data_IF_899811507641
#
_entry.id   IF_899811507641
#
_cell.length_a   1.000
_cell.length_b   1.000
_cell.length_c   1.000
_cell.angle_alpha   90.00
_cell.angle_beta   90.00
_cell.angle_gamma   90.00
#
_symmetry.space_group_name_H-M   'P 1'
#
loop_
_entity.id
_entity.type
_entity.pdbx_description
1 polymer ?
#
# COMPACT_ATOMS: atom_id res chain seq x y z
N UNK A 1 -33.77 27.70 0.37
CA UNK A 1 -34.03 26.76 1.31
C UNK A 1 -34.82 25.64 0.26
N UNK A 2 -33.73 24.71 0.28
CA UNK A 2 -34.32 23.22 -0.43
C UNK A 2 -34.96 22.56 -0.14
N UNK A 3 -36.53 22.15 -0.28
CA UNK A 3 -37.58 21.42 0.67
C UNK A 3 -37.22 20.27 -0.03
N UNK A 4 -37.26 19.21 1.51
CA UNK A 4 -36.74 17.87 1.24
C UNK A 4 -37.72 17.09 0.43
N UNK A 5 -38.90 17.56 -0.19
CA UNK A 5 -39.76 16.77 -1.17
C UNK A 5 -39.80 17.78 -2.21
N UNK A 6 -38.93 18.44 -2.74
CA UNK A 6 -39.31 19.18 -4.22
C UNK A 6 -38.27 18.25 -5.29
N UNK A 7 -39.02 17.54 -6.23
CA UNK A 7 -38.64 17.06 -6.96
C UNK A 7 -37.58 17.34 -7.72
N UNK A 8 -37.64 18.72 -8.16
CA UNK A 8 -36.52 19.37 -8.47
C UNK A 8 -35.19 19.03 -8.25
N UNK A 9 -35.09 19.23 -6.65
CA UNK A 9 -33.86 19.04 -5.98
C UNK A 9 -33.48 17.58 -6.48
N UNK A 10 -34.30 16.71 -6.63
CA UNK A 10 -33.97 14.84 -6.24
C UNK A 10 -33.13 15.25 -7.48
N UNK A 11 -34.09 15.80 -8.70
CA UNK A 11 -33.45 15.27 -10.20
C UNK A 11 -32.22 16.35 -10.65
N UNK A 12 -31.77 17.67 -10.26
CA UNK A 12 -31.27 18.27 -9.94
C UNK A 12 -29.62 17.68 -8.96
N UNK A 13 -29.58 16.94 -8.28
CA UNK A 13 -28.66 15.54 -7.88
C UNK A 13 -28.81 14.46 -8.70
N UNK A 14 -29.28 13.75 -9.28
CA UNK A 14 -29.27 12.64 -10.27
C UNK A 14 -29.00 12.99 -11.24
N UNK A 15 -29.47 13.89 -12.09
CA UNK A 15 -29.08 14.00 -13.67
C UNK A 15 -27.28 14.31 -13.45
N UNK A 16 -26.68 14.82 -12.85
CA UNK A 16 -24.95 15.37 -13.02
C UNK A 16 -24.49 13.93 -12.18
N UNK A 17 -25.06 13.40 -11.65
CA UNK A 17 -23.92 11.82 -10.93
C UNK A 17 -24.42 10.84 -12.35
N UNK A 18 -25.38 11.05 -12.77
CA UNK A 18 -25.93 9.23 -13.71
C UNK A 18 -24.60 10.42 -15.55
N UNK A 19 -24.66 11.58 -15.62
CA UNK A 19 -23.88 12.33 -16.30
C UNK A 19 -22.41 11.37 -16.11
N UNK A 20 -21.92 12.17 -15.07
CA UNK A 20 -20.95 11.24 -14.95
C UNK A 20 -20.23 9.91 -14.87
N UNK A 21 -21.24 9.45 -14.12
CA UNK A 21 -21.15 8.01 -14.69
C UNK A 21 -21.33 7.28 -15.27
N UNK A 22 -21.78 8.00 -16.49
CA UNK A 22 -21.63 7.06 -18.19
C UNK A 22 -20.41 8.07 -18.40
N UNK A 23 -19.87 8.83 -17.93
CA UNK A 23 -18.68 9.32 -19.00
C UNK A 23 -17.89 8.09 -18.34
N UNK A 24 -17.67 7.88 -16.95
CA UNK A 24 -16.33 7.23 -16.47
C UNK A 24 -16.70 5.78 -16.89
N UNK A 25 -18.06 5.34 -17.08
CA UNK A 25 -18.16 4.04 -17.74
C UNK A 25 -17.50 3.86 -18.92
N UNK A 26 -18.35 5.02 -19.77
CA UNK A 26 -17.03 5.09 -21.15
C UNK A 26 -15.71 5.12 -20.98
N UNK A 27 -15.47 5.95 -20.36
CA UNK A 27 -13.61 6.25 -20.52
C UNK A 27 -13.07 4.51 -19.37
N UNK A 28 -13.45 4.05 -18.87
CA UNK A 28 -13.53 2.83 -18.38
C UNK A 28 -13.21 1.55 -19.36
N UNK A 29 -13.97 2.06 -20.48
CA UNK A 29 -14.71 0.73 -21.56
C UNK A 29 -13.60 1.23 -23.02
N UNK A 30 -13.09 2.47 -23.05
CA UNK A 30 -12.61 2.72 -24.54
C UNK A 30 -10.92 2.84 -23.97
N UNK A 31 -10.68 2.29 -22.57
CA UNK A 31 -8.77 2.66 -22.19
C UNK A 31 -8.96 3.56 -21.84
N UNK A 32 -8.71 3.95 -21.15
CA UNK A 32 -8.49 5.34 -20.26
C UNK A 32 -8.20 6.62 -21.39
N UNK A 33 -8.68 7.19 -22.05
CA UNK A 33 -8.35 8.40 -22.91
C UNK A 33 -9.33 9.33 -22.57
N UNK A 34 -8.98 10.29 -20.99
CA UNK A 34 -9.84 11.29 -20.92
C UNK A 34 -9.69 11.82 -19.62
N UNK A 35 -9.38 13.05 -19.12
CA UNK A 35 -9.47 13.76 -17.93
C UNK A 35 -10.61 14.08 -17.67
N UNK A 36 -11.29 13.12 -16.32
CA UNK A 36 -12.55 13.34 -16.01
C UNK A 36 -12.44 14.08 -14.83
N UNK A 37 -13.13 15.08 -14.96
CA UNK A 37 -13.11 16.21 -13.71
C UNK A 37 -13.67 15.86 -12.61
N UNK A 38 -12.25 15.24 -11.73
CA UNK A 38 -12.42 15.06 -10.47
C UNK A 38 -13.17 16.18 -9.16
N UNK A 39 -12.74 16.58 -9.50
CA UNK A 39 -13.60 18.23 -8.74
C UNK A 39 -14.91 18.22 -9.16
N UNK A 40 -15.74 17.96 -9.99
CA UNK A 40 -17.32 17.36 -10.36
C UNK A 40 -18.01 16.40 -9.94
N UNK A 41 -17.06 15.35 -9.83
CA UNK A 41 -17.28 14.33 -8.49
C UNK A 41 -17.67 14.36 -7.70
N UNK A 42 -16.58 15.00 -6.95
CA UNK A 42 -16.39 14.87 -5.60
C UNK A 42 -17.78 16.04 -5.03
N UNK A 43 -17.89 17.36 -5.47
CA UNK A 43 -18.95 17.99 -5.62
C UNK A 43 -20.32 17.25 -5.60
N UNK A 44 -20.12 16.86 -6.92
CA UNK A 44 -22.17 15.61 -6.91
C UNK A 44 -22.01 15.27 -5.86
N UNK A 45 -20.90 14.46 -5.12
CA UNK A 45 -21.14 13.24 -4.53
C UNK A 45 -21.04 14.04 -2.71
N UNK A 46 -20.94 15.26 -2.39
CA UNK A 46 -20.83 15.84 -1.42
C UNK A 46 -21.74 16.20 -1.43
N UNK A 47 -22.70 17.01 -2.54
CA UNK A 47 -24.15 17.85 -2.61
C UNK A 47 -25.13 16.27 -2.31
N UNK A 48 -25.22 15.18 -2.86
CA UNK A 48 -25.59 14.17 -2.78
C UNK A 48 -25.87 13.50 -1.32
N UNK A 49 -24.20 14.13 -0.54
CA UNK A 49 -24.57 13.29 1.46
C UNK A 49 -24.93 14.47 2.02
N UNK A 50 -25.12 15.74 1.31
CA UNK A 50 -25.55 16.73 2.74
C UNK A 50 -27.31 17.11 2.16
N UNK A 51 -27.54 16.56 1.05
CA UNK A 51 -29.17 16.15 0.99
C UNK A 51 -29.08 14.93 1.71
N UNK A 52 -29.04 13.88 1.76
CA UNK A 52 -29.31 12.56 2.67
C UNK A 52 -28.89 12.73 3.87
N UNK A 53 -28.11 13.56 4.23
CA UNK A 53 -28.06 13.88 5.75
C UNK A 53 -29.23 15.09 5.90
N UNK A 54 -29.47 16.03 5.43
CA UNK A 54 -30.50 16.59 5.20
C UNK A 54 -32.62 16.06 5.42
N UNK A 55 -32.43 15.11 4.12
CA UNK A 55 -33.23 14.30 4.19
C UNK A 55 -33.54 12.90 5.28
N UNK A 56 -32.92 12.68 5.86
CA UNK A 56 -32.57 11.42 7.09
C UNK A 56 -33.29 12.55 8.27
N UNK A 57 -32.76 13.80 8.55
CA UNK A 57 -33.06 14.43 9.87
C UNK A 57 -34.27 15.10 9.87
N UNK A 58 -35.32 14.92 8.58
CA UNK A 58 -36.17 15.46 8.45
C UNK A 58 -37.28 14.57 8.67
N UNK A 59 -36.88 13.10 8.07
CA UNK A 59 -37.25 11.56 8.73
C UNK A 59 -37.19 11.62 10.09
N UNK A 60 -35.92 11.92 10.67
CA UNK A 60 -36.08 11.64 12.53
C UNK A 60 -37.01 12.77 13.15
N UNK A 61 -37.32 14.23 12.47
CA UNK A 61 -37.62 14.91 12.95
C UNK A 61 -39.72 14.70 13.08
N UNK A 62 -39.83 13.75 11.71
CA UNK A 62 -41.45 13.63 12.03
C UNK A 62 -41.62 13.09 12.56
N UNK A 63 -41.25 11.70 12.67
CA UNK A 63 -41.20 10.39 14.25
C UNK A 63 -41.28 10.91 15.04
N UNK A 64 -40.51 11.83 15.81
CA UNK A 64 -40.01 12.23 17.16
C UNK A 64 -41.79 13.72 17.36
N UNK A 65 -41.75 14.10 16.56
CA UNK A 65 -43.05 15.54 16.84
C UNK A 65 -43.93 14.96 16.44
N UNK A 66 -44.52 14.12 15.85
CA UNK A 66 -45.68 13.32 15.64
C UNK A 66 -46.07 11.69 15.80
N UNK A 67 -45.39 11.60 16.86
CA UNK A 67 -45.06 9.98 17.19
C UNK A 67 -46.88 9.30 17.15
N UNK A 68 -48.39 9.79 17.21
CA UNK A 68 -49.69 9.34 17.19
C UNK A 68 -50.25 8.80 15.81
N UNK A 69 -49.81 9.51 14.72
CA UNK A 69 -49.84 9.45 13.29
C UNK A 69 -49.43 8.26 12.65
N UNK A 70 -49.12 7.31 13.01
CA UNK A 70 -47.94 6.32 12.51
C UNK A 70 -48.85 5.60 11.28
N UNK A 71 -49.93 5.81 10.83
CA UNK A 71 -51.24 4.97 10.12
C UNK A 71 -50.67 6.31 8.35
N UNK A 72 -50.79 7.31 8.82
CA UNK A 72 -50.19 8.45 7.87
C UNK A 72 -49.47 8.66 7.79
N UNK A 73 -48.43 8.70 8.59
CA UNK A 73 -46.80 8.80 8.39
C UNK A 73 -46.03 7.41 7.62
N UNK A 74 -45.90 6.54 8.40
CA UNK A 74 -45.77 5.22 7.72
C UNK A 74 -45.40 5.09 6.36
N UNK A 75 -46.65 5.52 5.48
CA UNK A 75 -46.23 5.56 4.18
C UNK A 75 -45.21 6.47 3.32
N UNK A 76 -45.81 7.70 3.74
CA UNK A 76 -44.91 8.95 3.19
C UNK A 76 -43.17 8.81 3.68
N UNK A 77 -43.24 8.04 5.00
CA UNK A 77 -41.84 7.89 5.47
C UNK A 77 -41.25 6.94 4.64
N UNK A 78 -41.87 5.87 4.45
CA UNK A 78 -41.35 4.75 3.68
C UNK A 78 -40.92 5.44 2.30
N UNK A 79 -41.88 6.55 1.33
CA UNK A 79 -41.83 6.94 0.06
C UNK A 79 -40.57 7.77 0.46
N UNK A 80 -40.62 8.35 1.25
CA UNK A 80 -39.11 9.25 1.89
C UNK A 80 -37.68 8.46 2.02
N UNK A 81 -37.68 7.51 2.16
CA UNK A 81 -36.73 6.59 2.50
C UNK A 81 -36.42 5.91 1.69
N UNK A 82 -37.34 5.71 0.63
CA UNK A 82 -36.79 5.14 -0.93
C UNK A 82 -36.06 6.23 -1.63
N UNK A 83 -36.49 6.89 -1.74
CA UNK A 83 -35.59 8.41 -2.73
C UNK A 83 -34.70 8.21 -2.39
N UNK A 84 -34.14 8.43 -0.67
CA UNK A 84 -32.89 8.45 0.10
C UNK A 84 -31.80 7.37 -0.27
N UNK A 85 -32.75 6.25 -0.23
CA UNK A 85 -31.92 4.89 -1.00
C UNK A 85 -31.58 4.91 -2.22
N UNK A 86 -32.18 5.06 -3.17
CA UNK A 86 -32.12 5.89 -4.36
C UNK A 86 -30.76 6.40 -4.92
N UNK A 87 -30.87 7.41 -4.43
CA UNK A 87 -29.79 8.64 -4.16
C UNK A 87 -28.71 8.30 -3.90
N UNK A 88 -28.77 7.17 -2.66
CA UNK A 88 -27.54 6.66 -2.01
C UNK A 88 -27.55 5.28 -2.72
N UNK A 89 -27.51 4.59 -3.58
CA UNK A 89 -27.24 3.81 -4.46
C UNK A 89 -26.76 4.01 -5.52
N UNK A 90 -27.01 5.48 -5.93
CA UNK A 90 -26.52 6.00 -7.30
C UNK A 90 -25.18 7.11 -6.65
N UNK A 91 -25.03 7.32 -5.54
CA UNK A 91 -23.89 7.95 -4.81
C UNK A 91 -22.47 6.80 -4.19
N UNK A 92 -22.82 5.94 -4.33
CA UNK A 92 -21.76 4.31 -3.89
C UNK A 92 -21.70 4.09 -5.57
N UNK A 93 -22.48 3.67 -6.29
CA UNK A 93 -22.15 3.53 -8.03
C UNK A 93 -20.85 4.57 -8.56
N UNK A 94 -21.59 5.37 -8.30
CA UNK A 94 -20.47 6.78 -8.82
C UNK A 94 -18.67 6.82 -7.91
N UNK A 95 -19.31 6.87 -6.70
CA UNK A 95 -17.84 6.54 -5.98
C UNK A 95 -17.39 5.06 -6.38
N UNK A 96 -17.73 4.06 -6.63
CA UNK A 96 -17.10 2.93 -6.75
C UNK A 96 -16.57 3.10 -8.32
N UNK A 97 -17.73 3.78 -9.29
CA UNK A 97 -16.89 3.77 -10.37
C UNK A 97 -15.46 5.01 -10.59
N UNK A 98 -15.62 5.79 -10.04
CA UNK A 98 -14.47 6.84 -9.86
C UNK A 98 -13.21 6.61 -9.48
N UNK A 99 -13.25 5.81 -8.30
CA UNK A 99 -12.40 4.79 -7.39
C UNK A 99 -11.64 4.07 -8.58
N UNK A 100 -12.98 3.47 -9.35
CA UNK A 100 -12.04 2.32 -10.31
C UNK A 100 -11.11 2.79 -11.39
N UNK A 101 -11.71 4.14 -11.79
CA UNK A 101 -11.22 5.02 -12.69
C UNK A 101 -9.89 5.10 -12.22
N UNK A 102 -10.09 6.06 -10.88
CA UNK A 102 -8.76 6.56 -10.28
C UNK A 102 -7.35 5.59 -10.26
N UNK A 103 -7.72 3.97 -10.07
CA UNK A 103 -6.85 3.35 -9.66
C UNK A 103 -6.47 2.73 -11.43
N UNK A 104 -7.26 2.76 -11.96
CA UNK A 104 -6.80 2.23 -13.56
C UNK A 104 -5.76 3.36 -13.87
N UNK A 105 -5.87 4.57 -13.91
CA UNK A 105 -4.82 5.74 -14.37
C UNK A 105 -3.60 5.33 -13.65
N UNK A 106 -3.54 4.72 -12.42
CA UNK A 106 -2.12 4.26 -11.74
C UNK A 106 -0.90 3.09 -12.40
N UNK A 107 -2.36 2.07 -12.81
CA UNK A 107 -1.90 0.69 -13.51
C UNK A 107 -0.74 1.02 -14.69
N UNK A 108 0.31 1.40 -15.39
CA UNK A 108 0.71 1.36 -16.56
C UNK A 108 0.09 -0.24 -17.09
N UNK A 109 -0.34 0.00 -17.91
CA UNK A 109 -0.76 -1.40 -19.11
C UNK A 109 -0.01 -1.45 -20.15
N UNK A 110 0.93 -2.79 -19.95
CA UNK A 110 1.66 -2.62 -21.41
C UNK A 110 0.47 -3.70 -22.28
N UNK A 111 0.10 -3.22 -23.49
CA UNK A 111 0.27 -4.09 -24.81
C UNK A 111 0.28 -5.40 -24.85
N UNK A 112 1.15 -6.19 -24.15
CA UNK A 112 1.73 -7.33 -24.36
C UNK A 112 1.01 -8.43 -22.73
N UNK A 113 0.23 -7.55 -21.96
CA UNK A 113 0.40 -8.02 -20.79
C UNK A 113 -0.81 -9.91 -21.07
N UNK A 114 -0.49 -10.77 -20.12
CA UNK A 114 -1.34 -11.92 -20.01
C UNK A 114 -2.82 -11.72 -19.72
N UNK A 115 -3.04 -10.47 -18.75
CA UNK A 115 -4.19 -9.88 -18.50
C UNK A 115 -4.56 -8.38 -18.31
N UNK A 116 -5.95 -9.06 -19.09
CA UNK A 116 -7.07 -7.90 -20.15
C UNK A 116 -6.63 -6.52 -19.31
N UNK A 117 -6.70 -6.77 -17.83
CA UNK A 117 -6.89 -5.78 -16.96
C UNK A 117 -6.74 -5.85 -15.52
N UNK A 118 -6.42 -5.05 -14.50
CA UNK A 118 -6.77 -5.11 -13.29
C UNK A 118 -7.86 -6.21 -12.43
N UNK A 119 -8.59 -6.17 -12.97
CA UNK A 119 -9.89 -7.25 -12.50
C UNK A 119 -9.75 -8.26 -12.78
N UNK A 120 -9.06 -8.96 -13.56
CA UNK A 120 -8.52 -10.14 -14.02
C UNK A 120 -7.58 -10.61 -12.86
N UNK A 121 -6.27 -9.84 -12.65
CA UNK A 121 -5.38 -10.40 -11.47
C UNK A 121 -6.26 -10.47 -10.50
N UNK A 122 -6.67 -9.49 -9.59
CA UNK A 122 -7.55 -9.60 -8.84
C UNK A 122 -9.00 -10.66 -8.21
N UNK A 123 -9.22 -10.94 -9.56
CA UNK A 123 -10.55 -12.18 -9.73
C UNK A 123 -9.08 -13.72 -9.73
N UNK A 124 -7.96 -13.52 -10.31
CA UNK A 124 -6.97 -14.51 -10.18
C UNK A 124 -6.33 -14.64 -8.44
N UNK A 125 -6.00 -13.45 -7.83
CA UNK A 125 -5.66 -13.48 -6.43
C UNK A 125 -6.75 -14.06 -5.49
N UNK A 126 -8.22 -13.95 -6.13
CA UNK A 126 -9.53 -14.23 -4.81
C UNK A 126 -9.96 -15.39 -5.37
N UNK A 127 -9.46 -16.61 -6.37
CA UNK A 127 -10.04 -17.69 -7.01
C UNK A 127 -9.55 -18.62 -5.51
N UNK A 128 -10.67 -19.62 -5.40
CA UNK A 128 -10.47 -20.62 -4.75
C UNK A 128 -9.95 -21.87 -5.65
N UNK A 129 -9.03 -22.17 -5.08
CA UNK A 129 -8.30 -23.36 -6.16
C UNK A 129 -9.49 -24.98 -6.15
N UNK A 130 -10.73 -24.31 -6.82
CA UNK A 130 -11.53 -25.44 -7.35
C UNK A 130 -11.74 -25.10 -8.80
N UNK A 131 -11.43 -25.89 -9.50
CA UNK A 131 -11.65 -26.32 -11.09
C UNK A 131 -11.35 -25.16 -11.95
N UNK A 132 -10.53 -24.46 -11.54
CA UNK A 132 -9.37 -23.49 -12.91
C UNK A 132 -9.45 -24.16 -14.12
N UNK A 133 -9.71 -23.14 -15.27
CA UNK A 133 -9.69 -23.69 -16.67
C UNK A 133 -7.67 -23.30 -16.88
N UNK A 134 -7.05 -23.15 -16.00
CA UNK A 134 -5.42 -23.03 -15.82
C UNK A 134 -5.18 -23.89 -14.97
N UNK A 135 -3.73 -24.38 -15.17
CA UNK A 135 -3.34 -25.48 -13.95
C UNK A 135 -2.82 -24.31 -12.89
N UNK A 136 -2.70 -25.67 -11.53
CA UNK A 136 -1.81 -24.37 -10.40
C UNK A 136 -0.59 -23.71 -11.14
N UNK A 137 0.21 -24.81 -12.12
CA UNK A 137 1.73 -24.19 -12.68
C UNK A 137 1.37 -22.83 -13.51
N UNK A 138 0.76 -22.75 -14.09
CA UNK A 138 0.22 -21.40 -14.70
C UNK A 138 -0.17 -20.69 -14.25
N UNK A 139 -0.71 -20.40 -13.12
CA UNK A 139 -1.18 -19.46 -12.02
C UNK A 139 -0.18 -18.93 -10.86
N UNK A 140 0.75 -20.23 -11.05
CA UNK A 140 2.08 -19.93 -10.42
C UNK A 140 2.75 -18.83 -10.95
N UNK A 141 2.97 -19.54 -12.20
CA UNK A 141 3.81 -18.25 -13.37
C UNK A 141 3.21 -16.98 -13.36
N UNK A 142 2.15 -16.75 -13.74
CA UNK A 142 1.20 -15.62 -14.18
C UNK A 142 1.04 -14.53 -13.20
N UNK A 143 1.30 -15.01 -11.87
CA UNK A 143 1.24 -14.31 -10.04
C UNK A 143 2.61 -13.43 -10.51
N UNK A 144 3.54 -14.30 -11.20
CA UNK A 144 5.09 -12.96 -10.91
C UNK A 144 4.58 -12.34 -11.96
N UNK A 145 3.79 -12.14 -12.77
CA UNK A 145 4.32 -11.49 -14.26
C UNK A 145 4.03 -9.88 -13.67
N UNK A 146 4.81 -9.83 -14.78
CA UNK A 146 4.97 -7.72 -14.57
C UNK A 146 3.41 -7.30 -14.44
N UNK A 147 2.73 -7.44 -15.32
CA UNK A 147 1.16 -6.75 -14.69
C UNK A 147 0.61 -6.92 -13.50
N UNK A 148 0.85 -8.07 -12.86
CA UNK A 148 0.46 -8.47 -11.18
C UNK A 148 1.50 -7.27 -10.38
N UNK A 149 2.78 -7.01 -11.05
CA UNK A 149 3.09 -6.22 -10.28
C UNK A 149 3.12 -4.47 -10.56
N UNK A 150 2.45 -4.36 -11.78
CA UNK A 150 1.69 -2.86 -12.54
C UNK A 150 0.71 -2.71 -11.62
N UNK A 151 -0.29 -3.69 -10.80
CA UNK A 151 -1.35 -3.72 -10.32
C UNK A 151 -0.98 -3.26 -8.44
N UNK A 152 0.43 -4.13 -8.30
CA UNK A 152 0.66 -3.62 -6.89
C UNK A 152 0.75 -2.13 -6.57
N UNK A 153 1.82 -1.61 -7.55
CA UNK A 153 2.61 -0.25 -7.37
C UNK A 153 1.26 0.90 -7.99
N UNK A 154 0.22 0.19 -9.09
CA UNK A 154 -0.89 0.81 -8.69
C UNK A 154 -1.75 1.10 -7.42
N UNK A 155 -1.51 -0.31 -6.71
CA UNK A 155 -2.36 -0.23 -6.03
C UNK A 155 -1.67 0.69 -4.42
N UNK A 156 -0.32 0.47 -4.49
CA UNK A 156 -0.06 1.14 -3.41
C UNK A 156 -0.01 2.66 -3.40
N UNK A 157 0.15 3.34 -4.50
CA UNK A 157 0.36 4.43 -5.60
C UNK A 157 -1.52 5.05 -4.71
N UNK A 158 -2.37 4.24 -5.35
CA UNK A 158 -4.01 4.56 -4.56
C UNK A 158 -4.08 4.43 -3.46
N UNK A 159 -3.56 3.38 -2.79
CA UNK A 159 -3.51 4.02 -1.14
C UNK A 159 -3.51 4.74 -0.33
N UNK A 160 -2.18 5.01 -1.18
CA UNK A 160 -0.95 5.81 0.54
C UNK A 160 -0.63 6.95 -0.17
N UNK A 161 -0.53 8.30 0.36
CA UNK A 161 -0.84 9.25 0.22
C UNK A 161 1.64 9.75 0.43
N UNK A 162 1.86 9.35 1.34
CA UNK A 162 3.36 9.59 1.31
C UNK A 162 4.34 8.59 2.40
N UNK A 163 4.14 7.39 3.22
CA UNK A 163 5.48 7.49 4.14
C UNK A 163 5.27 5.82 4.21
N UNK A 164 4.86 5.16 3.86
CA UNK A 164 4.76 3.49 4.10
C UNK A 164 4.72 2.88 2.38
N UNK A 165 4.69 3.78 1.41
CA UNK A 165 4.78 3.22 0.32
C UNK A 165 5.50 1.85 0.11
N UNK A 166 6.89 1.60 0.06
CA UNK A 166 7.91 1.17 0.04
C UNK A 166 7.46 0.16 0.78
N UNK A 167 7.22 0.19 2.03
CA UNK A 167 7.11 -1.00 2.60
C UNK A 167 5.90 -1.98 2.60
N UNK A 168 4.39 -1.65 2.16
CA UNK A 168 3.37 -2.33 1.70
C UNK A 168 3.83 -2.40 -0.25
N UNK A 169 4.17 -2.16 -0.66
CA UNK A 169 4.49 -2.36 -2.01
C UNK A 169 5.21 -3.76 -1.60
N UNK A 170 6.44 -3.47 -0.98
CA UNK A 170 7.68 -4.74 -0.67
C UNK A 170 6.29 -6.28 0.33
N UNK A 171 5.79 -5.46 1.33
CA UNK A 171 4.81 -6.58 1.87
C UNK A 171 3.68 -7.53 0.92
N UNK A 172 3.26 -6.99 0.17
CA UNK A 172 2.62 -7.20 -0.97
C UNK A 172 3.32 -8.61 -1.67
N UNK A 173 4.00 -8.24 -2.71
CA UNK A 173 5.18 -8.34 -3.57
C UNK A 173 5.48 -10.10 -3.04
N UNK A 174 5.89 -9.31 -1.51
CA UNK A 174 6.28 -11.20 -0.71
C UNK A 174 4.55 -12.04 -0.51
N UNK A 175 3.59 -10.90 -0.40
CA UNK A 175 2.76 -12.54 -0.33
C UNK A 175 2.03 -13.02 -1.75
N UNK A 176 2.15 -12.46 -2.55
CA UNK A 176 2.30 -13.12 -4.32
C UNK A 176 3.09 -13.82 -4.14
N UNK A 177 4.57 -13.71 -3.98
CA UNK A 177 5.28 -14.97 -4.18
C UNK A 177 4.91 -16.12 -3.38
N UNK A 178 4.75 -15.93 -2.10
CA UNK A 178 4.15 -16.76 -1.17
C UNK A 178 2.67 -17.83 -2.12
N UNK A 179 2.04 -16.75 -2.10
CA UNK A 179 0.86 -17.57 -3.11
C UNK A 179 1.47 -18.20 -4.30
N UNK A 180 2.15 -17.77 -5.46
CA UNK A 180 2.64 -18.47 -6.56
C UNK A 180 3.46 -19.98 -5.86
N UNK A 181 4.49 -19.94 -4.62
CA UNK A 181 5.03 -21.28 -4.30
C UNK A 181 3.78 -22.49 -3.52
N UNK A 182 2.77 -21.46 -3.25
CA UNK A 182 1.78 -22.26 -2.55
C UNK A 182 0.89 -23.05 -4.01
N UNK A 183 0.61 -22.14 -4.97
CA UNK A 183 0.40 -22.65 -6.22
C UNK A 183 1.22 -23.57 -6.75
N UNK A 184 2.58 -23.14 -7.04
CA UNK A 184 3.46 -24.61 -7.17
C UNK A 184 3.50 -25.94 -6.23
N UNK A 185 3.20 -26.06 -4.91
CA UNK A 185 3.12 -27.16 -4.08
C UNK A 185 1.61 -27.66 -4.83
N UNK A 186 0.56 -27.22 -4.33
CA UNK A 186 -0.37 -28.00 -5.11
C UNK A 186 -0.20 -27.97 -5.88
N UNK A 187 -0.13 -27.62 -7.50
CA UNK A 187 0.53 -28.94 -8.67
C UNK A 187 1.34 -29.85 -8.63
N UNK A 188 1.94 -29.92 -7.62
CA UNK A 188 3.47 -31.13 -7.36
C UNK A 188 2.14 -32.37 -6.69
N UNK A 189 1.45 -31.41 -5.54
CA UNK A 189 0.94 -32.50 -4.80
C UNK A 189 -0.48 -33.39 -5.64
N UNK A 190 -0.99 -32.76 -7.19
CA UNK A 190 -1.97 -32.68 -7.38
C UNK A 190 -1.56 -33.96 -8.66
N UNK A 191 -0.32 -34.10 -9.40
CA UNK A 191 0.36 -34.83 -9.99
C UNK A 191 1.41 -35.48 -9.33
N UNK A 192 1.27 -35.64 -8.11
CA UNK A 192 2.03 -36.85 -7.51
C UNK A 192 3.97 -36.97 -7.58
N UNK A 193 4.48 -36.10 -8.81
CA UNK A 193 5.66 -35.94 -9.31
C UNK A 193 6.01 -34.59 -9.66
N UNK A 194 7.61 -34.53 -9.39
CA UNK A 194 8.27 -33.42 -10.27
C UNK A 194 8.43 -33.13 -11.47
N UNK A 195 7.66 -32.47 -12.93
CA UNK A 195 8.63 -32.68 -14.26
C UNK A 195 9.19 -31.51 -14.52
N UNK A 196 9.67 -31.27 -15.39
CA UNK A 196 10.55 -30.33 -16.20
C UNK A 196 9.69 -29.10 -15.91
N UNK A 197 8.36 -28.81 -16.52
CA UNK A 197 7.87 -27.84 -16.81
C UNK A 197 7.69 -26.94 -15.39
N UNK A 198 7.21 -28.14 -14.21
CA UNK A 198 7.36 -27.27 -12.65
C UNK A 198 9.09 -26.99 -12.39
N UNK A 199 9.93 -27.61 -12.93
CA UNK A 199 11.55 -27.30 -12.52
C UNK A 199 11.22 -25.61 -13.10
N UNK A 200 11.33 -25.73 -14.28
CA UNK A 200 11.13 -24.51 -15.13
C UNK A 200 10.46 -23.12 -14.67
N UNK A 201 8.95 -23.68 -13.81
CA UNK A 201 8.49 -22.39 -12.92
C UNK A 201 9.11 -22.40 -12.03
N UNK A 202 9.79 -22.85 -11.08
CA UNK A 202 10.79 -22.52 -10.13
C UNK A 202 11.75 -21.76 -10.17
N UNK A 203 12.70 -22.14 -11.28
CA UNK A 203 13.66 -20.92 -11.50
C UNK A 203 13.27 -19.13 -11.84
N UNK A 204 11.61 -19.77 -12.72
CA UNK A 204 11.23 -18.34 -13.41
C UNK A 204 11.03 -17.64 -12.21
N UNK A 205 10.42 -18.21 -11.18
CA UNK A 205 10.05 -17.52 -10.45
C UNK A 205 11.24 -16.91 -9.27
N UNK A 206 11.75 -17.80 -9.10
CA UNK A 206 13.10 -17.83 -8.23
C UNK A 206 13.61 -16.61 -8.79
N UNK A 207 14.31 -16.83 -9.92
CA UNK A 207 14.79 -15.70 -10.48
C UNK A 207 14.06 -13.96 -10.86
N UNK A 208 12.86 -13.90 -10.88
CA UNK A 208 11.96 -12.44 -10.29
C UNK A 208 12.13 -12.50 -8.87
N UNK A 209 11.91 -12.97 -8.23
CA UNK A 209 12.21 -12.91 -6.75
C UNK A 209 13.47 -12.38 -6.25
N UNK A 210 14.68 -12.75 -6.98
CA UNK A 210 16.07 -12.33 -6.75
C UNK A 210 16.10 -11.24 -7.80
N UNK A 211 15.72 -10.68 -8.81
CA UNK A 211 15.90 -9.65 -9.82
C UNK A 211 15.03 -8.28 -8.54
N UNK A 212 14.09 -8.38 -8.01
CA UNK A 212 13.25 -7.64 -7.09
C UNK A 212 13.52 -7.30 -5.84
N UNK A 213 14.66 -8.90 -4.88
CA UNK A 213 15.39 -8.21 -4.15
C UNK A 213 16.57 -7.29 -4.77
N UNK A 214 17.20 -7.62 -5.63
CA UNK A 214 18.56 -6.84 -6.13
C UNK A 214 17.81 -5.33 -6.16
N UNK A 215 16.59 -5.21 -7.05
CA UNK A 215 16.18 -3.49 -6.83
C UNK A 215 15.40 -2.82 -5.91
N UNK A 216 15.00 -3.72 -4.44
CA UNK A 216 14.86 -2.80 -3.24
C UNK A 216 16.38 -2.80 -2.45
N UNK A 217 17.08 -3.85 -2.81
CA UNK A 217 18.55 -3.31 -1.98
C UNK A 217 19.16 -2.25 -2.93
N UNK A 218 19.07 -1.91 -4.02
CA UNK A 218 19.57 -0.51 -4.78
C UNK A 218 19.13 0.27 -4.33
N UNK A 219 17.67 0.58 -4.36
CA UNK A 219 16.97 1.33 -4.02
C UNK A 219 17.32 2.08 -2.49
N UNK A 220 17.65 1.00 -1.30
CA UNK A 220 17.90 1.37 -0.02
C UNK A 220 19.81 2.23 -0.57
N UNK A 221 20.70 1.48 -1.37
CA UNK A 221 21.97 2.15 -1.45
C UNK A 221 21.74 3.49 -1.99
N UNK A 222 20.99 3.51 -2.62
CA UNK A 222 20.54 4.85 -3.56
C UNK A 222 20.40 6.14 -2.27
N UNK A 223 19.47 5.61 -1.54
CA UNK A 223 18.61 6.40 -0.28
C UNK A 223 19.64 7.11 0.97
N UNK A 224 20.76 5.66 0.85
CA UNK A 224 21.57 6.03 2.01
C UNK A 224 22.70 6.74 0.78
N UNK A 225 22.90 6.88 0.00
CA UNK A 225 23.73 7.97 -0.54
C UNK A 225 23.45 9.29 -0.81
N UNK A 226 22.14 9.74 -0.98
CA UNK A 226 21.57 10.23 -1.04
C UNK A 226 21.33 11.23 0.37
N UNK A 227 21.21 10.40 1.15
CA UNK A 227 21.05 11.02 2.64
C UNK A 227 22.65 11.58 3.24
N UNK A 228 23.46 10.24 3.25
CA UNK A 228 25.12 11.06 2.88
C UNK A 228 25.42 12.25 2.54
N UNK A 229 25.08 12.53 0.91
CA UNK A 229 25.18 13.27 0.56
C UNK A 229 24.38 14.63 0.78
N UNK A 230 23.37 14.59 1.46
CA UNK A 230 22.41 15.65 2.15
C UNK A 230 23.54 15.75 3.23
N UNK A 231 24.37 15.27 4.67
CA UNK A 231 24.44 15.87 5.29
C UNK A 231 26.14 15.98 4.85
N UNK A 232 26.49 15.55 4.27
CA UNK A 232 27.92 16.73 3.65
C UNK A 232 28.07 17.67 3.11
N UNK A 233 26.63 18.35 2.47
CA UNK A 233 26.06 19.27 1.56
C UNK A 233 25.99 20.22 2.81
N UNK A 234 25.34 19.68 4.13
CA UNK A 234 25.06 20.64 4.83
C UNK A 234 26.11 20.66 5.73
N UNK A 235 27.20 19.82 5.85
CA UNK A 235 28.12 20.40 6.57
C UNK A 235 29.26 21.68 5.71
N UNK A 236 29.27 21.16 4.51
CA UNK A 236 30.20 22.08 3.53
C UNK A 236 29.25 23.74 3.28
N UNK A 237 28.12 23.78 3.16
CA UNK A 237 27.57 25.00 3.03
C UNK A 237 28.12 26.13 3.98
N UNK A 238 28.06 25.10 5.13
CA UNK A 238 28.85 26.35 6.49
C UNK A 238 30.08 26.77 6.92
N UNK A 239 30.54 26.94 5.15
CA UNK A 239 32.11 27.14 4.87
C UNK A 239 32.29 28.69 4.95
N UNK A 240 31.74 29.35 5.96
CA UNK A 240 32.09 30.75 6.65
C UNK A 240 31.55 31.23 7.64
N UNK A 241 32.73 31.10 8.66
CA UNK A 241 32.20 31.70 9.94
C UNK A 241 30.88 31.80 10.47
N UNK A 242 30.83 31.14 11.43
CA UNK A 242 30.07 31.15 12.80
C UNK A 242 28.58 30.03 12.97
N UNK A 243 28.24 29.11 14.14
CA UNK A 243 27.41 28.55 13.99
C UNK A 243 25.85 29.04 14.40
N UNK A 244 25.41 28.66 13.45
CA UNK A 244 23.49 28.88 13.64
C UNK A 244 23.46 29.61 15.01
N UNK A 245 23.76 28.75 16.20
CA UNK A 245 23.64 28.87 17.49
C UNK A 245 24.34 30.31 17.87
N UNK A 246 25.34 30.57 17.87
CA UNK A 246 26.06 31.57 18.16
C UNK A 246 25.38 33.24 17.12
N UNK A 247 25.32 33.04 16.12
CA UNK A 247 24.40 33.80 15.53
C UNK A 247 23.15 34.40 15.91
N UNK A 248 22.47 33.26 16.14
CA UNK A 248 20.63 33.27 16.78
C UNK A 248 21.44 34.02 18.06
N UNK A 249 22.01 33.59 18.75
CA UNK A 249 22.61 33.98 20.05
C UNK A 249 22.97 35.74 20.14
N UNK A 250 23.48 35.85 19.38
CA UNK A 250 23.96 37.26 19.18
C UNK A 250 23.06 38.05 18.82
N UNK A 251 22.17 37.62 17.86
CA UNK A 251 20.37 38.18 17.51
C UNK A 251 19.73 38.64 18.82
N UNK A 252 19.55 37.70 19.36
CA UNK A 252 18.98 37.56 20.90
C UNK A 252 19.49 38.76 21.61
N UNK A 253 20.64 38.64 21.83
CA UNK A 253 21.71 39.56 22.72
C UNK A 253 21.36 40.90 22.28
N UNK A 254 21.16 41.21 20.77
CA UNK A 254 21.31 42.67 20.20
C UNK A 254 19.91 42.75 20.35
N UNK A 255 18.32 41.85 20.32
CA UNK A 255 17.08 42.36 20.48
C UNK A 255 17.03 42.08 21.92
N UNK A 256 17.43 42.20 22.69
CA UNK A 256 17.34 41.97 24.30
C UNK A 256 18.41 41.96 24.85
N UNK A 257 18.70 43.58 25.11
CA UNK A 257 20.46 43.80 26.05
C UNK A 257 20.21 43.58 27.56
N UNK A 258 21.15 42.82 28.10
CA UNK A 258 20.52 42.57 29.43
C UNK A 258 20.79 43.81 30.33
N UNK A 259 19.82 44.18 30.95
CA UNK A 259 19.51 45.46 31.76
C UNK A 259 21.01 45.14 33.24
N UNK A 260 21.54 43.46 33.28
CA UNK A 260 21.90 43.47 34.49
C UNK A 260 22.70 44.41 34.91
N UNK A 261 23.84 45.24 34.52
CA UNK A 261 25.06 46.63 34.66
C UNK A 261 24.16 47.17 35.48
N UNK A 262 22.41 47.77 34.94
CA UNK A 262 21.92 49.12 35.25
C UNK A 262 21.30 48.90 36.35
N UNK A 263 20.65 47.50 36.87
CA UNK A 263 20.16 46.60 38.04
C UNK A 263 21.03 46.39 39.61
N UNK A 264 22.33 46.71 38.95
CA UNK A 264 23.72 46.50 40.12
C UNK A 264 23.19 46.75 40.98
N UNK A 265 22.82 48.03 41.55
CA UNK A 265 22.69 49.35 42.19
C UNK A 265 21.20 48.71 43.48
N UNK A 266 20.73 47.68 43.07
CA UNK A 266 19.18 47.17 43.43
C UNK A 266 19.39 45.69 43.76
N UNK A 267 20.13 45.09 43.13
CA UNK A 267 20.47 43.77 43.14
C UNK A 267 21.41 43.84 44.61
N UNK A 268 21.10 44.30 45.53
CA UNK A 268 22.10 43.74 46.83
C UNK A 268 22.51 41.95 47.06
N UNK A 269 23.61 41.70 47.37
CA UNK A 269 23.81 39.81 47.44
C UNK A 269 22.60 39.75 48.86
N UNK A 270 21.67 39.40 48.80
CA UNK A 270 20.81 38.64 49.75
C UNK A 270 21.32 36.96 49.28
N UNK A 271 22.65 36.92 50.34
CA UNK A 271 23.18 35.78 50.47
C UNK A 271 22.13 34.76 50.96
N UNK A 272 21.36 33.53 50.00
CA UNK A 272 20.78 33.03 50.16
C UNK A 272 21.44 31.15 49.06
N UNK A 273 22.63 30.99 49.95
CA UNK A 273 23.00 29.44 49.59
C UNK A 273 22.11 27.96 49.90
N UNK A 274 21.60 27.99 49.04
CA UNK A 274 20.89 26.73 49.08
C UNK A 274 20.88 25.79 47.85
N UNK A 275 21.10 24.87 47.40
CA UNK A 275 21.09 23.95 46.10
C UNK A 275 19.80 24.13 45.20
N UNK A 276 20.34 25.07 44.19
CA UNK A 276 19.91 24.86 42.83
C UNK A 276 20.05 23.85 41.89
N UNK A 277 20.41 22.38 41.90
CA UNK A 277 20.65 21.27 41.25
C UNK A 277 20.71 21.69 39.93
N UNK A 278 21.68 21.96 39.62
CA UNK A 278 21.55 22.18 37.86
C UNK A 278 21.09 20.92 37.13
N UNK A 279 20.02 20.76 36.36
CA UNK A 279 19.68 19.39 35.60
C UNK A 279 20.82 19.48 34.50
N UNK A 280 21.77 18.18 35.24
CA UNK A 280 22.47 17.56 33.80
C UNK A 280 21.80 17.17 33.25
N UNK A 281 21.76 17.47 32.02
CA UNK A 281 21.06 17.03 30.74
C UNK A 281 22.01 15.65 30.56
N UNK A 282 21.36 14.73 31.18
CA UNK A 282 21.58 13.15 30.90
C UNK A 282 20.98 13.35 28.89
N UNK A 283 22.51 13.58 28.41
CA UNK A 283 22.60 13.00 27.07
C UNK A 283 22.22 11.75 27.31
N UNK A 284 20.58 11.57 26.80
CA UNK A 284 20.65 10.16 26.15
C UNK A 284 20.48 9.78 24.87
N UNK A 285 21.66 8.64 24.65
CA UNK A 285 21.83 8.62 23.13
C UNK A 285 20.51 7.56 22.66
N UNK A 286 19.14 8.91 22.18
CA UNK A 286 17.89 7.85 22.13
C UNK A 286 18.24 8.70 20.17
N UNK A 287 18.90 7.86 19.82
CA UNK A 287 19.41 7.88 18.19
C UNK A 287 18.32 6.96 17.78
N UNK A 288 16.74 7.48 17.80
CA UNK A 288 15.85 6.37 17.02
C UNK A 288 15.63 7.43 15.85
N UNK A 289 16.66 6.55 14.75
CA UNK A 289 16.40 6.98 13.22
C UNK A 289 14.84 6.70 12.89
N UNK A 290 14.44 6.85 12.01
CA UNK A 290 12.86 6.31 11.75
C UNK A 290 13.94 4.91 11.35
N UNK A 291 13.46 3.75 11.20
CA UNK A 291 13.97 2.65 10.37
C UNK A 291 13.89 2.90 8.91
N UNK A 292 14.65 2.24 8.64
CA UNK A 292 14.83 2.34 7.34
C UNK A 292 13.75 1.46 6.22
N UNK A 293 13.22 1.72 5.10
CA UNK A 293 12.48 0.95 4.30
C UNK A 293 12.62 -0.48 3.79
N UNK A 294 13.73 -0.59 3.85
CA UNK A 294 14.39 -1.65 3.68
C UNK A 294 14.66 -3.22 4.68
N UNK A 295 14.90 -2.18 6.30
CA UNK A 295 14.96 -2.62 7.50
C UNK A 295 13.55 -2.97 7.91
N UNK A 296 12.90 -2.10 7.48
CA UNK A 296 11.02 -2.78 7.51
C UNK A 296 10.52 -3.62 6.82
N UNK A 297 11.01 -4.18 5.05
CA UNK A 297 10.96 -4.72 4.49
C UNK A 297 11.41 -6.14 4.95
N UNK A 298 12.73 -6.49 5.46
CA UNK A 298 13.15 -7.35 5.85
C UNK A 298 12.62 -7.63 7.07
N UNK A 299 12.13 -6.51 7.82
CA UNK A 299 11.95 -7.19 9.32
C UNK A 299 10.33 -7.49 8.85
N UNK A 300 9.40 -6.94 7.71
CA UNK A 300 8.12 -7.62 7.33
C UNK A 300 8.27 -9.29 6.37
N UNK A 301 9.59 -9.23 6.35
CA UNK A 301 9.72 -10.64 5.59
C UNK A 301 10.31 -11.33 6.84
N UNK A 302 9.78 -11.91 7.64
CA UNK A 302 10.19 -12.24 8.96
C UNK A 302 10.21 -13.99 8.72
N UNK A 303 10.07 -14.34 7.45
CA UNK A 303 10.57 -16.01 7.65
C UNK A 303 10.65 -16.20 6.23
N UNK A 304 11.90 -16.43 5.97
CA UNK A 304 11.94 -16.96 4.64
C UNK A 304 12.35 -18.66 4.76
N UNK A 305 11.94 -19.07 6.39
CA UNK A 305 11.59 -20.29 6.68
C UNK A 305 10.38 -20.81 6.19
N UNK A 306 9.60 -20.12 6.56
CA UNK A 306 8.22 -20.50 5.52
C UNK A 306 8.30 -21.20 3.77
N UNK A 307 9.10 -20.19 2.96
CA UNK A 307 9.58 -20.44 1.87
C UNK A 307 10.54 -21.86 1.81
N UNK A 308 11.46 -21.86 2.57
CA UNK A 308 12.18 -22.89 2.58
C UNK A 308 11.62 -24.40 3.05
N UNK A 309 10.61 -24.35 3.61
CA UNK A 309 9.64 -25.08 4.48
C UNK A 309 8.82 -25.56 3.43
N UNK A 310 7.95 -24.50 2.81
CA UNK A 310 7.47 -24.82 1.25
C UNK A 310 8.35 -25.58 0.44
N UNK A 311 9.28 -25.04 -0.24
CA UNK A 311 10.53 -25.71 -0.93
C UNK A 311 11.14 -27.44 -0.70
N UNK A 312 11.73 -27.37 0.74
CA UNK A 312 12.16 -28.83 1.36
C UNK A 312 10.65 -29.50 1.15
N UNK A 313 9.43 -29.51 1.93
CA UNK A 313 8.41 -30.43 1.31
C UNK A 313 8.26 -30.66 -0.22
N UNK A 314 7.98 -30.12 -0.65
CA UNK A 314 7.91 -29.69 -2.12
C UNK A 314 9.17 -30.59 -3.19
N UNK A 315 10.24 -30.65 -2.71
CA UNK A 315 11.42 -31.24 -3.33
C UNK A 315 12.39 -32.41 -2.83
N UNK A 316 11.84 -32.46 -1.23
CA UNK A 316 12.31 -33.20 -0.60
C UNK A 316 11.61 -35.02 -0.62
N UNK A 317 10.57 -34.62 -0.80
CA UNK A 317 9.06 -35.46 -0.47
C UNK A 317 8.70 -36.37 -1.58
N UNK A 318 9.14 -35.49 -2.93
CA UNK A 318 8.74 -35.92 -3.98
C UNK A 318 9.32 -36.14 -4.71
N UNK A 319 9.06 -37.80 -5.44
CA UNK A 319 9.71 -38.72 -6.46
C UNK A 319 9.84 -37.34 -7.91
N UNK A 320 10.95 -37.64 -8.55
CA UNK A 320 11.18 -37.48 -10.02
C UNK A 320 10.66 -37.61 -11.17
N UNK A 321 10.05 -37.43 -11.96
CA UNK A 321 9.25 -37.97 -13.08
C UNK A 321 10.37 -38.69 -13.70
N UNK A 322 9.94 -40.08 -14.45
CA UNK A 322 11.12 -40.86 -15.43
C UNK A 322 11.75 -40.34 -16.51
N UNK A 323 11.01 -39.42 -16.89
CA UNK A 323 11.45 -38.36 -18.11
C UNK A 323 12.77 -37.77 -17.41
N UNK A 324 13.08 -37.50 -16.06
CA UNK A 324 13.62 -36.40 -15.54
C UNK A 324 15.01 -37.03 -15.45
N UNK A 325 15.67 -37.76 -16.55
CA UNK A 325 17.02 -38.52 -16.28
C UNK A 325 18.23 -36.77 -16.53
N UNK A 326 18.89 -36.31 -15.46
CA UNK A 326 20.10 -35.75 -15.49
C UNK A 326 20.68 -37.13 -15.96
N UNK A 327 21.07 -36.80 -16.87
CA UNK A 327 22.70 -38.21 -17.84
C UNK A 327 23.37 -38.32 -16.20
N UNK A 328 23.59 -39.91 -16.43
CA UNK A 328 24.75 -39.97 -14.80
C UNK A 328 23.74 -40.64 -14.26
N UNK A 329 23.81 -42.06 -13.83
CA UNK A 329 24.01 -42.64 -12.48
C UNK A 329 23.30 -42.55 -11.20
N UNK A 330 22.86 -43.15 -10.52
CA UNK A 330 22.83 -43.20 -9.13
C UNK A 330 21.90 -43.25 -8.39
N UNK A 331 20.89 -44.30 -7.64
CA UNK A 331 20.51 -44.21 -6.49
C UNK A 331 20.07 -42.97 -5.67
N UNK A 332 19.31 -41.88 -5.15
CA UNK A 332 19.07 -41.01 -4.12
C UNK A 332 20.44 -41.54 -2.86
N UNK A 333 21.16 -41.09 -2.64
CA UNK A 333 20.76 -39.77 -1.50
C UNK A 333 21.11 -38.48 -1.72
N UNK A 334 20.28 -37.45 -1.53
CA UNK A 334 20.56 -36.21 -1.95
C UNK A 334 20.69 -35.95 -3.33
N UNK A 335 19.96 -35.42 -3.83
CA UNK A 335 19.30 -34.96 -5.26
C UNK A 335 20.18 -33.96 -5.29
N UNK A 336 21.61 -33.50 -6.53
CA UNK A 336 22.58 -32.66 -6.84
C UNK A 336 21.76 -31.10 -6.77
N UNK A 337 20.64 -31.48 -6.71
CA UNK A 337 19.37 -30.27 -6.47
C UNK A 337 19.08 -29.72 -5.58
N UNK A 338 19.08 -30.55 -4.36
CA UNK A 338 19.17 -29.60 -3.05
C UNK A 338 20.31 -29.16 -2.43
N UNK A 339 21.39 -29.58 -3.20
CA UNK A 339 22.83 -28.96 -2.96
C UNK A 339 23.05 -27.24 -3.87
N UNK A 340 22.35 -27.29 -5.13
CA UNK A 340 21.74 -26.10 -6.16
C UNK A 340 21.36 -25.50 -5.35
N UNK A 341 19.65 -25.75 -5.35
CA UNK A 341 18.85 -25.11 -4.34
C UNK A 341 18.87 -24.10 -3.26
N UNK A 342 20.34 -25.57 -2.48
CA UNK A 342 20.44 -24.97 -1.26
C UNK A 342 21.43 -24.33 -1.41
N UNK A 343 22.46 -24.28 -2.57
CA UNK A 343 24.00 -22.97 -3.14
C UNK A 343 22.61 -21.68 -3.16
N UNK A 344 21.55 -21.64 -3.87
CA UNK A 344 21.12 -20.88 -4.32
C UNK A 344 20.32 -19.65 -3.18
N UNK A 345 19.51 -20.66 -2.61
CA UNK A 345 18.88 -20.03 -1.17
C UNK A 345 20.07 -20.11 0.11
N UNK A 346 21.41 -20.45 0.01
CA UNK A 346 22.41 -19.95 1.10
C UNK A 346 23.34 -18.91 0.28
N UNK A 347 23.25 -19.17 -0.94
CA UNK A 347 24.26 -17.84 -1.86
C UNK A 347 23.18 -16.47 -1.39
N UNK A 348 22.04 -16.59 -1.39
CA UNK A 348 21.39 -15.54 -1.04
C UNK A 348 21.27 -15.03 0.29
N UNK A 349 21.15 -16.21 1.39
CA UNK A 349 21.25 -16.47 2.66
C UNK A 349 22.55 -15.40 2.83
N UNK A 350 23.56 -16.04 2.38
CA UNK A 350 24.60 -15.51 3.06
C UNK A 350 25.31 -14.20 2.27
N UNK A 351 24.45 -13.81 1.56
CA UNK A 351 24.22 -12.31 1.45
C UNK A 351 23.78 -11.56 1.79
N UNK A 352 22.72 -11.93 2.65
CA UNK A 352 21.91 -12.14 3.46
C UNK A 352 22.57 -11.06 5.17
N UNK A 353 23.07 -12.49 5.75
CA UNK A 353 24.17 -11.99 6.55
C UNK A 353 25.51 -10.98 6.68
#
# INVERSE_FOLDING_TARGET
MHTVGDVNTVISLINPMSELASHLYTSLKEGVIGNVPVNSVHSALHKAKAWHTSAERFVQRLRKEYPLYCDLLWPFVAGVSQVIYGVSLMSAKLSTLFQQYSFWIQVPMDTESQFSGPDEVILSLCQFPVESSSTCLDTAVSLMSPTVDACIQGLVKYLQVHEMAASTSALLAYRVLRLSMLHLRNHSVQQGFLDGKMYHAVISILAIFLDKWKMFKEQERQREEEEGSLFKFKNKTHGSSLTEDEENQRAVSKAFPSFDGEFKDVMAPQDLNENVVVPQVESDPSSHAPKSDAELFISNITDFSEIRAIHEETFCRLPSSQDFSFGGTDCCPMCPWSHCIWKLSNGVIKLLQ
#
